data_IF_253718338549
#
_entry.id   IF_253718338549
#
_cell.length_a   1.000
_cell.length_b   1.000
_cell.length_c   1.000
_cell.angle_alpha   90.00
_cell.angle_beta   90.00
_cell.angle_gamma   90.00
#
_symmetry.space_group_name_H-M   'P 1'
#
loop_
_entity.id
_entity.type
_entity.pdbx_description
1 polymer ?
#
# COMPACT_ATOMS: atom_id res chain seq x y z
N UNK A 1 9.12 -25.49 -78.15
CA UNK A 1 9.49 -26.65 -77.20
C UNK A 1 10.18 -25.58 -76.18
N UNK A 2 9.83 -25.67 -74.99
CA UNK A 2 10.33 -25.51 -73.64
C UNK A 2 10.73 -24.54 -73.50
N UNK A 3 11.03 -23.94 -72.42
CA UNK A 3 11.26 -24.11 -70.98
C UNK A 3 10.90 -22.32 -70.43
N UNK A 4 9.49 -21.88 -69.35
CA UNK A 4 9.92 -21.86 -68.36
C UNK A 4 10.39 -20.71 -67.46
N UNK A 5 9.79 -19.36 -67.43
CA UNK A 5 9.18 -19.14 -65.77
C UNK A 5 10.03 -19.25 -64.68
N UNK A 6 10.27 -18.57 -63.58
CA UNK A 6 9.75 -17.62 -63.50
C UNK A 6 10.54 -17.04 -62.52
N UNK A 7 11.57 -15.67 -62.39
CA UNK A 7 12.20 -15.05 -61.10
C UNK A 7 11.12 -14.07 -60.35
N UNK A 8 10.40 -14.85 -59.51
CA UNK A 8 9.67 -13.21 -58.55
C UNK A 8 9.84 -13.59 -57.23
N UNK A 9 10.65 -12.66 -56.84
CA UNK A 9 10.94 -12.37 -55.56
C UNK A 9 10.14 -12.89 -54.24
N UNK A 10 10.35 -13.62 -53.65
CA UNK A 10 9.53 -14.43 -52.42
C UNK A 10 10.32 -13.99 -50.92
N UNK A 11 10.77 -12.37 -51.14
CA UNK A 11 11.20 -12.23 -49.14
C UNK A 11 10.34 -12.02 -48.64
N UNK A 12 9.45 -12.91 -48.19
CA UNK A 12 8.38 -12.82 -47.50
C UNK A 12 9.41 -12.15 -46.00
N UNK A 13 9.49 -11.04 -45.71
CA UNK A 13 9.53 -10.72 -44.20
C UNK A 13 8.98 -11.20 -43.38
N UNK A 14 9.65 -12.12 -42.84
CA UNK A 14 9.61 -12.33 -40.99
C UNK A 14 9.71 -11.35 -40.24
N UNK A 15 8.37 -10.33 -40.43
CA UNK A 15 8.12 -9.40 -39.54
C UNK A 15 8.28 -10.60 -38.22
N UNK A 16 8.90 -10.85 -37.07
CA UNK A 16 8.80 -10.99 -36.03
C UNK A 16 8.20 -10.13 -35.41
N UNK A 17 6.86 -10.14 -35.18
CA UNK A 17 5.88 -9.38 -33.89
C UNK A 17 6.52 -9.73 -32.57
N UNK A 18 7.55 -9.38 -32.20
CA UNK A 18 8.11 -9.50 -31.02
C UNK A 18 6.80 -9.66 -29.91
N UNK A 19 6.07 -11.04 -29.37
CA UNK A 19 4.79 -10.69 -28.97
C UNK A 19 5.22 -10.09 -27.17
N UNK A 20 4.93 -8.65 -27.18
CA UNK A 20 4.73 -8.01 -25.98
C UNK A 20 4.77 -8.94 -24.52
N UNK A 21 5.84 -9.07 -24.54
CA UNK A 21 5.32 -10.27 -23.21
C UNK A 21 4.08 -9.28 -22.30
N UNK A 22 3.59 -10.55 -21.80
CA UNK A 22 1.97 -9.93 -20.82
C UNK A 22 3.01 -9.49 -19.57
N UNK A 23 2.74 -8.59 -19.10
CA UNK A 23 3.39 -7.90 -17.90
C UNK A 23 2.00 -8.62 -17.21
N UNK A 24 2.91 -9.94 -16.40
CA UNK A 24 2.52 -11.00 -15.30
C UNK A 24 2.37 -10.07 -13.78
N UNK A 25 2.54 -9.18 -13.72
CA UNK A 25 3.24 -8.27 -12.36
C UNK A 25 1.95 -7.64 -11.81
N UNK A 26 1.17 -7.63 -10.65
CA UNK A 26 -0.09 -7.47 -10.40
C UNK A 26 0.41 -6.07 -9.95
N UNK A 27 -0.78 -5.36 -10.36
CA UNK A 27 -0.36 -3.29 -9.93
C UNK A 27 -0.60 -2.94 -8.47
N UNK A 28 -0.19 -2.01 -8.23
CA UNK A 28 -0.58 -1.42 -6.85
C UNK A 28 -2.41 -1.24 -7.44
N UNK A 29 -2.91 -1.24 -6.34
CA UNK A 29 -4.32 -0.78 -6.31
C UNK A 29 -4.79 0.07 -4.71
N UNK A 30 -5.64 1.16 -4.89
CA UNK A 30 -5.69 2.07 -3.86
C UNK A 30 -7.32 2.59 -3.93
N UNK A 31 -7.81 1.97 -3.26
CA UNK A 31 -8.91 2.65 -2.69
C UNK A 31 -9.00 3.72 -2.21
N UNK A 32 -9.85 5.02 -2.59
CA UNK A 32 -10.26 6.20 -1.52
C UNK A 32 -11.45 6.42 -1.03
N UNK A 33 -11.57 7.26 -0.29
CA UNK A 33 -12.99 7.46 0.51
C UNK A 33 -12.79 8.94 1.24
N UNK A 34 -13.56 9.63 1.46
CA UNK A 34 -13.79 10.97 2.18
C UNK A 34 -14.61 11.02 3.19
N UNK A 35 -14.24 11.08 4.10
CA UNK A 35 -14.69 10.94 5.41
C UNK A 35 -15.00 11.71 6.75
N UNK A 36 -15.48 11.80 7.68
CA UNK A 36 -15.69 12.35 8.79
C UNK A 36 -15.63 11.90 9.87
N UNK A 37 -15.18 12.14 11.12
CA UNK A 37 -14.83 11.61 12.31
C UNK A 37 -14.85 12.48 13.35
N UNK A 38 -15.48 12.18 15.13
CA UNK A 38 -15.25 13.18 15.66
C UNK A 38 -14.06 12.86 16.41
N UNK A 39 -13.17 13.44 16.99
CA UNK A 39 -12.10 13.34 18.10
C UNK A 39 -12.44 14.26 18.84
N UNK A 40 -12.04 14.01 19.97
CA UNK A 40 -12.14 15.24 21.54
C UNK A 40 -13.27 16.22 21.05
N UNK A 41 -14.51 15.90 20.97
CA UNK A 41 -15.48 16.93 20.40
C UNK A 41 -15.90 17.26 19.26
N UNK A 42 -14.48 17.27 18.66
CA UNK A 42 -14.11 18.23 17.27
C UNK A 42 -14.64 17.00 15.87
N UNK A 43 -14.77 17.86 15.12
CA UNK A 43 -14.67 17.06 13.72
C UNK A 43 -14.00 17.02 12.69
N UNK A 44 -13.41 16.61 12.56
CA UNK A 44 -12.01 16.23 11.42
C UNK A 44 -12.64 15.89 10.21
N UNK A 45 -12.40 16.19 9.18
CA UNK A 45 -12.71 16.06 7.89
C UNK A 45 -11.15 15.29 7.30
N UNK A 46 -11.32 13.98 6.85
CA UNK A 46 -10.18 13.17 6.22
C UNK A 46 -10.16 12.26 4.80
N UNK A 47 -9.31 11.96 3.97
CA UNK A 47 -9.14 11.56 3.26
C UNK A 47 -8.57 10.19 3.96
N UNK A 48 -9.05 9.03 3.28
CA UNK A 48 -9.08 7.87 3.95
C UNK A 48 -7.87 6.98 2.66
N UNK A 49 -7.59 6.39 2.55
CA UNK A 49 -6.87 5.43 1.71
C UNK A 49 -6.13 3.79 1.61
N UNK A 50 -7.22 2.98 1.11
CA UNK A 50 -6.28 1.60 1.54
C UNK A 50 -6.43 0.93 0.01
N UNK A 51 -4.62 0.20 0.48
CA UNK A 51 -5.14 -1.33 -0.79
C UNK A 51 -3.21 -1.07 -0.54
N UNK A 52 -2.50 -1.34 -1.89
CA UNK A 52 -1.26 -1.50 -2.09
C UNK A 52 -0.10 -0.49 -2.55
N UNK A 53 0.92 -0.45 -2.15
CA UNK A 53 2.22 0.42 -2.48
C UNK A 53 3.13 -0.45 -3.13
N UNK A 54 3.42 -0.36 -4.48
CA UNK A 54 4.43 -0.70 -5.20
C UNK A 54 6.20 -0.14 -4.95
N UNK A 55 6.79 -1.05 -4.04
CA UNK A 55 8.08 -0.99 -3.83
C UNK A 55 8.93 -1.29 -5.10
N UNK A 56 10.10 -0.31 -5.30
CA UNK A 56 11.20 -0.65 -6.14
C UNK A 56 12.27 -1.10 -4.88
N UNK A 57 13.35 -1.30 -6.13
CA UNK A 57 14.40 -1.44 -5.04
C UNK A 57 15.54 -0.22 -6.11
N UNK A 58 16.85 -0.72 -5.25
CA UNK A 58 17.61 0.31 -5.44
C UNK A 58 18.27 0.63 -7.07
N UNK A 59 17.46 -0.76 -8.01
CA UNK A 59 18.13 -1.03 -9.20
C UNK A 59 16.46 -0.51 -10.10
N UNK A 60 15.42 0.19 -9.06
CA UNK A 60 14.47 0.57 -9.73
C UNK A 60 13.59 -0.72 -10.20
N UNK A 61 13.83 -1.81 -9.66
CA UNK A 61 12.78 -3.26 -10.18
C UNK A 61 12.02 -3.64 -8.65
N UNK A 62 10.65 -3.69 -9.14
CA UNK A 62 9.50 -3.71 -8.16
C UNK A 62 9.82 -5.11 -7.78
N UNK A 63 9.73 -5.32 -6.16
CA UNK A 63 10.35 -6.05 -5.38
C UNK A 63 8.67 -6.54 -4.79
N UNK A 64 8.12 -5.27 -4.21
CA UNK A 64 7.05 -6.04 -3.15
C UNK A 64 5.98 -5.41 -3.67
N UNK A 65 4.61 -5.62 -3.76
CA UNK A 65 2.76 -4.61 -2.70
C UNK A 65 3.25 -4.85 -1.95
N UNK A 66 3.41 -3.24 -1.19
CA UNK A 66 2.86 -3.30 0.53
C UNK A 66 1.57 -3.02 0.48
N UNK A 67 0.77 -3.95 1.46
CA UNK A 67 -0.22 -3.32 1.62
C UNK A 67 -0.21 -2.05 3.09
N UNK A 68 -1.43 -1.43 2.52
CA UNK A 68 -1.41 -0.09 3.73
C UNK A 68 -3.06 0.76 3.70
N UNK A 69 -2.77 1.43 4.87
CA UNK A 69 -3.73 2.20 5.09
C UNK A 69 -3.42 3.49 5.73
N UNK A 70 -3.69 4.31 4.87
CA UNK A 70 -3.02 5.85 4.93
C UNK A 70 -4.13 6.29 5.83
N UNK A 71 -4.35 7.76 6.41
CA UNK A 71 -5.64 8.70 6.78
C UNK A 71 -4.68 9.90 7.45
N UNK A 72 -5.18 11.11 6.31
CA UNK A 72 -4.74 12.13 6.11
C UNK A 72 -5.76 13.36 6.65
N UNK A 73 -5.75 14.14 7.48
CA UNK A 73 -6.22 15.55 7.81
C UNK A 73 -6.62 16.43 6.59
N UNK A 74 -7.87 16.52 6.39
CA UNK A 74 -8.21 17.32 4.59
C UNK A 74 -9.25 16.48 3.82
N UNK A 75 -10.09 17.19 3.71
CA UNK A 75 -11.05 16.33 3.03
C UNK A 75 -11.20 16.48 1.42
N UNK A 76 -9.75 17.72 0.89
CA UNK A 76 -9.64 17.86 -0.53
C UNK A 76 -8.05 17.45 -1.32
N UNK A 77 -7.63 17.27 -2.20
CA UNK A 77 -6.63 17.07 -2.43
C UNK A 77 -5.36 18.57 -2.48
N UNK A 78 -5.94 19.61 -2.33
CA UNK A 78 -5.65 20.96 -1.62
C UNK A 78 -5.06 20.83 -0.51
N UNK A 79 -5.92 19.82 0.45
CA UNK A 79 -5.78 19.85 2.35
C UNK A 79 -4.94 18.66 2.11
N UNK A 80 -3.81 17.89 1.26
CA UNK A 80 -2.29 17.44 1.76
C UNK A 80 -1.99 18.16 2.36
N UNK A 81 -1.77 17.48 4.14
CA UNK A 81 -1.72 18.26 5.06
C UNK A 81 -0.57 19.25 5.15
N UNK A 82 -0.19 20.50 5.48
CA UNK A 82 0.98 21.84 4.63
C UNK A 82 1.48 20.33 5.31
N UNK A 83 3.21 20.85 4.26
CA UNK A 83 4.12 19.94 4.42
C UNK A 83 4.94 19.89 5.48
N UNK A 84 4.44 20.95 6.69
CA UNK A 84 4.68 20.85 7.70
C UNK A 84 3.85 19.73 9.03
N UNK A 85 2.99 19.26 8.46
CA UNK A 85 2.06 18.33 8.92
C UNK A 85 2.68 17.23 8.78
N UNK A 86 3.52 16.46 10.72
CA UNK A 86 3.82 15.27 10.61
C UNK A 86 3.16 14.09 10.38
N UNK A 87 3.56 12.71 9.64
CA UNK A 87 3.38 11.52 9.14
C UNK A 87 3.69 10.74 10.46
N UNK A 88 3.13 10.09 10.91
CA UNK A 88 3.17 8.59 11.83
C UNK A 88 3.21 7.25 10.91
N UNK A 89 4.61 7.05 10.91
CA UNK A 89 4.14 5.38 9.98
C UNK A 89 4.12 4.31 11.51
N UNK A 90 3.37 3.65 11.18
CA UNK A 90 3.35 2.68 11.87
C UNK A 90 3.28 1.15 11.35
N UNK A 91 3.58 0.21 12.18
CA UNK A 91 3.39 -1.41 11.78
C UNK A 91 3.77 -2.17 12.57
N UNK A 92 3.07 -3.26 12.37
CA UNK A 92 2.51 -3.92 13.90
C UNK A 92 3.60 -5.08 13.83
N UNK A 93 4.10 -5.94 15.75
CA UNK A 93 4.90 -6.75 15.71
C UNK A 93 4.68 -7.83 15.59
N UNK A 94 5.21 -9.09 16.48
CA UNK A 94 4.50 -10.72 16.01
C UNK A 94 6.11 -11.39 16.26
N UNK A 95 6.33 -11.91 15.23
CA UNK A 95 6.48 -11.24 13.90
C UNK A 95 4.98 -11.75 12.95
N UNK A 96 4.85 -11.66 11.70
CA UNK A 96 3.19 -12.09 11.23
C UNK A 96 2.09 -11.29 11.05
N UNK A 97 2.37 -10.20 11.78
CA UNK A 97 1.00 -9.32 12.21
C UNK A 97 0.76 -8.39 11.55
N UNK A 98 -0.51 -8.33 11.16
CA UNK A 98 -1.18 -7.42 9.97
C UNK A 98 -0.96 -6.11 11.09
N UNK A 99 -1.27 -4.61 10.10
CA UNK A 99 -1.42 -3.93 10.74
C UNK A 99 -2.87 -3.39 10.72
N UNK A 100 -3.75 -4.11 10.50
CA UNK A 100 -4.98 -4.25 11.19
C UNK A 100 -5.49 -3.52 12.67
N UNK A 101 -4.80 -4.48 13.74
CA UNK A 101 -4.45 -4.03 15.08
C UNK A 101 -4.29 -2.65 15.50
N UNK A 102 -3.04 -1.79 14.69
CA UNK A 102 -3.24 -0.62 15.03
C UNK A 102 -4.15 -0.22 14.57
N UNK A 103 -4.72 -0.07 12.77
CA UNK A 103 -5.77 0.41 12.19
C UNK A 103 -7.00 0.30 13.41
N UNK A 104 -7.49 -0.67 13.65
CA UNK A 104 -8.91 -0.74 14.16
C UNK A 104 -8.46 -0.94 15.78
N UNK A 105 -7.82 -1.00 16.46
CA UNK A 105 -7.41 -1.03 17.92
C UNK A 105 -6.83 -0.04 18.37
N UNK A 106 -6.24 0.53 18.02
CA UNK A 106 -4.85 1.78 18.51
C UNK A 106 -5.16 3.28 17.58
N UNK A 107 -4.57 3.06 16.58
CA UNK A 107 -4.12 4.66 15.71
C UNK A 107 -5.07 5.28 14.95
N UNK A 108 -6.52 3.72 14.29
CA UNK A 108 -6.95 4.68 13.16
C UNK A 108 -8.11 5.54 13.75
N UNK A 109 -8.86 6.50 12.74
CA UNK A 109 -9.87 6.89 13.29
C UNK A 109 -11.02 6.60 13.80
N UNK A 110 -11.06 5.24 13.71
CA UNK A 110 -12.48 4.50 14.38
C UNK A 110 -11.93 3.34 15.06
N UNK A 111 -12.36 2.90 16.10
CA UNK A 111 -12.22 1.49 16.50
C UNK A 111 -12.64 0.60 16.43
N UNK A 112 -12.69 -0.51 16.86
CA UNK A 112 -14.07 -1.70 17.43
C UNK A 112 -13.97 -1.67 18.96
N UNK A 113 -15.16 -1.71 19.11
CA UNK A 113 -15.38 -1.61 20.73
C UNK A 113 -15.34 -3.19 21.43
N UNK A 114 -13.99 -3.30 21.92
CA UNK A 114 -13.93 -4.50 22.54
C UNK A 114 -14.31 -4.69 24.53
N UNK A 115 -14.26 -5.77 24.77
CA UNK A 115 -15.30 -6.06 26.19
C UNK A 115 -13.76 -6.20 27.06
N UNK A 116 -12.70 -5.39 26.94
CA UNK A 116 -11.32 -5.41 27.42
C UNK A 116 -12.00 -5.61 29.51
N UNK A 117 -11.42 -6.61 30.26
CA UNK A 117 -10.56 -7.50 29.76
C UNK A 117 -11.69 -9.37 29.77
N UNK A 118 -12.84 -8.99 29.46
CA UNK A 118 -13.78 -9.82 28.98
C UNK A 118 -13.36 -10.13 27.64
N UNK A 119 -14.11 -11.28 27.44
CA UNK A 119 -14.50 -11.89 25.51
C UNK A 119 -15.08 -11.00 24.95
N UNK A 120 -14.75 -10.35 23.64
CA UNK A 120 -15.44 -9.86 22.83
C UNK A 120 -16.35 -10.81 22.24
N UNK A 121 -17.55 -10.68 21.86
CA UNK A 121 -18.18 -11.74 21.27
C UNK A 121 -18.30 -11.76 19.72
N UNK A 122 -18.20 -13.12 19.08
CA UNK A 122 -18.24 -12.94 17.66
C UNK A 122 -18.90 -11.35 16.83
N UNK A 123 -18.60 -11.44 15.20
CA UNK A 123 -19.16 -10.25 15.05
C UNK A 123 -20.97 -11.37 14.84
N UNK A 124 -22.16 -9.33 14.50
CA UNK A 124 -21.41 -7.91 14.32
C UNK A 124 -20.40 -7.12 14.87
N UNK A 125 -19.62 -6.57 14.74
CA UNK A 125 -18.92 -5.75 15.93
C UNK A 125 -19.13 -4.63 15.50
N UNK A 126 -19.02 -3.82 17.14
CA UNK A 126 -19.69 -2.04 17.31
C UNK A 126 -18.52 -1.34 16.54
N UNK A 127 -18.34 -0.64 15.76
CA UNK A 127 -17.20 0.70 15.63
C UNK A 127 -17.45 1.88 16.41
N UNK A 128 -17.01 2.44 17.00
CA UNK A 128 -16.98 3.77 16.99
C UNK A 128 -15.78 4.91 17.28
N UNK A 129 -16.14 6.05 17.12
CA UNK A 129 -14.77 7.25 16.82
C UNK A 129 -13.69 7.13 17.76
N UNK A 130 -12.84 6.50 17.28
CA UNK A 130 -11.33 7.00 18.23
C UNK A 130 -11.22 8.00 19.04
N UNK A 131 -11.85 8.79 19.92
CA UNK A 131 -11.26 10.10 20.62
C UNK A 131 -9.75 9.89 21.00
N UNK A 132 -9.23 8.70 21.12
CA UNK A 132 -7.47 8.69 21.80
C UNK A 132 -6.88 8.88 19.81
N UNK A 133 -7.28 8.95 19.12
CA UNK A 133 -6.83 8.96 17.64
C UNK A 133 -5.87 10.02 17.56
N UNK A 134 -4.68 10.12 17.13
CA UNK A 134 -3.77 11.52 17.21
C UNK A 134 -4.04 11.72 15.61
N UNK A 135 -4.79 11.41 14.65
CA UNK A 135 -5.20 12.11 13.26
C UNK A 135 -5.59 13.59 13.72
N UNK A 136 -5.75 14.29 14.72
CA UNK A 136 -5.83 15.55 14.74
C UNK A 136 -4.21 16.27 14.94
N UNK A 137 -3.26 15.77 15.44
CA UNK A 137 -1.80 16.26 15.28
C UNK A 137 -1.01 15.87 14.05
N UNK A 138 -1.41 14.04 13.42
CA UNK A 138 -0.33 14.09 12.36
C UNK A 138 -1.30 13.09 11.57
N UNK A 139 -0.67 13.11 10.03
CA UNK A 139 -1.18 11.88 9.29
C UNK A 139 -0.94 10.63 9.67
N UNK A 140 -1.22 9.37 9.29
CA UNK A 140 -1.18 8.27 9.70
C UNK A 140 -0.83 7.37 8.69
N UNK A 141 -0.07 6.31 8.31
CA UNK A 141 0.33 5.71 7.69
C UNK A 141 0.61 3.94 8.45
N UNK A 142 -0.36 2.75 7.74
CA UNK A 142 -0.35 1.62 8.95
C UNK A 142 -0.16 1.10 7.81
N UNK A 143 1.21 -0.10 7.88
CA UNK A 143 2.17 -0.44 7.17
C UNK A 143 1.44 -1.70 7.31
N UNK A 144 1.39 -2.73 6.06
CA UNK A 144 1.84 -4.64 6.65
C UNK A 144 3.38 -4.71 5.94
N UNK A 145 4.30 -5.33 6.73
CA UNK A 145 5.43 -6.02 6.26
C UNK A 145 4.84 -6.95 5.46
N UNK A 146 5.60 -7.18 4.50
CA UNK A 146 5.86 -8.30 3.28
C UNK A 146 5.42 -9.64 3.68
N UNK A 147 4.25 -9.99 3.53
CA UNK A 147 4.07 -11.95 4.20
C UNK A 147 2.60 -11.34 5.15
N UNK A 148 2.32 -9.82 5.70
CA UNK A 148 1.31 -9.73 6.55
C UNK A 148 -0.09 -9.02 5.57
N UNK A 149 -0.92 -9.09 6.15
CA UNK A 149 -2.34 -8.51 5.69
C UNK A 149 -2.34 -8.08 3.87
N UNK A 150 -2.54 -7.20 3.08
CA UNK A 150 -1.92 -7.74 1.99
C UNK A 150 -0.45 -7.50 1.25
N UNK A 151 0.58 -7.67 2.15
CA UNK A 151 1.88 -7.34 1.43
C UNK A 151 1.94 -8.87 0.54
N UNK A 152 2.62 -8.71 -0.54
CA UNK A 152 2.65 -10.00 -1.22
C UNK A 152 4.67 -9.30 -1.92
N UNK A 153 5.22 -9.97 -1.93
CA UNK A 153 6.56 -10.05 -2.55
C UNK A 153 5.84 -9.70 -4.51
N UNK A 154 7.09 -9.50 -5.10
CA UNK A 154 6.36 -8.69 -6.59
C UNK A 154 7.64 -9.17 -7.48
N UNK A 155 7.54 -9.31 -8.60
CA UNK A 155 8.80 -9.61 -9.58
C UNK A 155 9.59 -10.76 -9.41
N UNK A 156 10.43 -10.61 -9.29
CA UNK A 156 12.05 -12.23 -9.10
C UNK A 156 11.86 -11.96 -7.50
N UNK A 157 11.38 -11.56 -6.50
CA UNK A 157 11.28 -11.30 -5.23
C UNK A 157 11.07 -12.74 -4.66
N UNK A 158 11.25 -12.71 -3.56
CA UNK A 158 10.38 -13.90 -2.58
C UNK A 158 10.70 -13.76 -1.31
N UNK A 159 9.49 -14.37 -0.87
CA UNK A 159 8.88 -13.99 0.85
C UNK A 159 10.48 -14.17 1.78
N UNK A 160 11.31 -15.15 1.58
CA UNK A 160 12.35 -15.02 2.57
C UNK A 160 13.35 -13.68 2.38
N UNK A 161 13.53 -13.46 0.93
CA UNK A 161 13.78 -11.76 0.94
C UNK A 161 13.61 -10.56 1.81
N UNK A 162 12.55 -10.70 2.26
CA UNK A 162 11.79 -9.77 3.51
C UNK A 162 11.90 -10.29 5.08
N UNK A 163 12.34 -11.50 5.20
CA UNK A 163 12.01 -11.88 6.60
C UNK A 163 13.35 -12.13 7.02
N UNK A 164 13.21 -10.78 8.52
CA UNK A 164 14.54 -10.62 9.19
C UNK A 164 14.53 -9.05 9.57
N UNK A 165 15.62 -9.36 10.61
CA UNK A 165 15.62 -7.84 11.02
C UNK A 165 16.47 -6.72 9.66
N UNK A 166 17.07 -7.30 9.24
CA UNK A 166 17.63 -6.10 7.99
C UNK A 166 16.76 -6.24 6.80
N UNK A 167 16.08 -7.53 7.02
CA UNK A 167 15.27 -7.39 5.20
C UNK A 167 13.89 -6.59 5.69
N UNK A 168 13.55 -6.48 6.86
CA UNK A 168 12.71 -5.68 7.47
C UNK A 168 12.85 -4.27 7.39
N UNK A 169 13.77 -3.38 7.78
CA UNK A 169 14.43 -2.55 7.74
C UNK A 169 14.85 -1.84 6.36
N UNK A 170 15.10 -2.75 5.41
CA UNK A 170 15.12 -2.31 4.41
C UNK A 170 14.14 -1.99 3.65
N UNK A 171 13.24 -3.26 3.52
CA UNK A 171 11.99 -2.59 3.01
C UNK A 171 10.82 -1.94 3.30
N UNK A 172 10.66 -1.61 4.76
CA UNK A 172 10.01 -0.74 5.62
C UNK A 172 10.86 0.93 5.10
N UNK A 173 12.27 1.07 5.09
CA UNK A 173 12.72 1.97 4.97
C UNK A 173 12.70 2.61 2.97
N UNK A 174 12.75 1.61 2.34
CA UNK A 174 12.42 1.64 0.52
C UNK A 174 11.00 2.31 0.43
N UNK A 175 10.12 1.46 1.63
CA UNK A 175 8.34 1.76 1.16
C UNK A 175 8.29 3.37 2.31
N UNK A 176 8.87 3.93 2.96
CA UNK A 176 8.76 4.93 4.24
C UNK A 176 9.36 6.53 3.16
N UNK A 177 10.21 6.05 2.36
CA UNK A 177 11.11 6.88 1.26
C UNK A 177 10.05 7.19 0.17
N UNK A 178 10.04 5.90 -0.30
CA UNK A 178 8.59 5.96 -1.75
C UNK A 178 7.28 6.97 -1.45
N UNK A 179 6.89 6.21 -0.53
CA UNK A 179 5.50 6.96 -0.02
C UNK A 179 5.90 8.35 0.01
N UNK A 180 7.32 9.12 1.16
CA UNK A 180 7.02 10.34 1.28
C UNK A 180 7.64 11.11 0.02
N UNK A 181 7.66 10.49 -0.84
CA UNK A 181 8.47 11.25 -2.23
C UNK A 181 6.82 11.21 -3.75
N UNK A 182 6.36 9.95 -2.99
CA UNK A 182 5.04 9.89 -3.91
C UNK A 182 3.67 10.76 -3.27
N UNK A 183 3.83 11.28 -1.96
CA UNK A 183 3.27 12.57 -1.27
C UNK A 183 3.25 13.86 -1.38
N UNK A 184 4.68 14.08 -1.86
CA UNK A 184 5.72 15.35 -1.94
C UNK A 184 5.42 15.79 -0.41
N UNK A 185 6.55 14.85 0.49
CA UNK A 185 6.73 15.16 1.52
C UNK A 185 8.15 14.25 1.77
N UNK A 186 8.77 14.38 1.09
CA UNK A 186 10.48 14.60 1.63
C UNK A 186 11.35 15.47 1.63
#
# INVERSE_FOLDING_TARGET
MKKTILLLILFIGMVSFAQKEKDTIPKAEISTTMQSVTINGNTIYLTAQAGTFEVRDENNDPIALMGHTFYSKGGDKRSSGSRQRPIVFAYNGGPGSSSFWLHMGVLGPKRIVVNDPKSTPAAPYRITNNNFSILDVADLVMIDPVGTGLSVPLGKAKFKDFWGVDQDIRSLSLFITQFLIAKDRM
#
